data_IF_314981272012
#
_entry.id   IF_314981272012
#
_cell.length_a   1.000
_cell.length_b   1.000
_cell.length_c   1.000
_cell.angle_alpha   90.00
_cell.angle_beta   90.00
_cell.angle_gamma   90.00
#
_symmetry.space_group_name_H-M   'P 1'
#
loop_
_entity.id
_entity.type
_entity.pdbx_description
1 polymer ?
#
# COMPACT_ATOMS: atom_id res chain seq x y z
N UNK A 1 -4.91 1.80 32.75
CA UNK A 1 -4.66 0.79 32.03
C UNK A 1 -5.27 1.02 30.49
N UNK A 2 -4.23 1.49 29.62
CA UNK A 2 -4.25 1.72 28.01
C UNK A 2 -3.88 0.96 27.32
N UNK A 3 -5.11 0.31 26.62
CA UNK A 3 -4.81 -0.68 25.33
C UNK A 3 -4.43 -0.08 23.99
N UNK A 4 -3.50 -0.95 24.06
CA UNK A 4 -2.94 -0.41 23.13
C UNK A 4 -3.50 -0.55 21.49
N UNK A 5 -3.51 0.51 20.86
CA UNK A 5 -3.50 0.65 19.34
C UNK A 5 -3.25 -0.11 18.86
N UNK A 6 -4.26 -1.07 18.36
CA UNK A 6 -3.34 -2.05 17.19
C UNK A 6 -3.42 -1.46 16.11
N UNK A 7 -1.73 -1.59 15.54
CA UNK A 7 -1.32 -0.71 14.68
C UNK A 7 -1.87 -1.28 13.20
N UNK A 8 -2.71 -2.60 13.03
CA UNK A 8 -3.36 -3.43 11.53
C UNK A 8 -4.75 -2.37 11.60
N UNK A 9 -5.21 -1.61 12.28
CA UNK A 9 -6.51 -0.67 12.27
C UNK A 9 -5.69 0.86 11.38
N UNK A 10 -4.97 0.72 11.20
CA UNK A 10 -4.17 1.99 10.87
C UNK A 10 -4.39 1.62 9.49
N UNK A 11 -3.73 0.80 8.59
CA UNK A 11 -3.34 -0.12 7.52
C UNK A 11 -4.50 -0.06 6.90
N UNK A 12 -5.34 -0.75 7.16
CA UNK A 12 -7.12 -1.07 6.59
C UNK A 12 -7.63 0.33 6.35
N UNK A 13 -7.17 1.02 7.14
CA UNK A 13 -7.78 2.70 6.90
C UNK A 13 -7.38 3.26 5.62
N UNK A 14 -6.03 3.31 5.64
CA UNK A 14 -5.09 4.18 4.46
C UNK A 14 -5.95 3.44 3.11
N UNK A 15 -6.10 2.37 2.90
CA UNK A 15 -6.20 1.42 1.46
C UNK A 15 -7.62 1.60 0.96
N UNK A 16 -8.18 1.32 2.03
CA UNK A 16 -10.16 2.17 1.68
C UNK A 16 -10.04 3.31 0.96
N UNK A 17 -9.52 4.28 2.41
CA UNK A 17 -9.39 5.89 2.18
C UNK A 17 -8.57 5.97 0.22
N UNK A 18 -8.25 5.80 -0.06
CA UNK A 18 -7.55 5.53 -0.92
C UNK A 18 -8.35 5.23 -2.17
N UNK A 19 -8.48 4.13 -2.72
CA UNK A 19 -9.36 3.89 -3.31
C UNK A 19 -10.91 4.54 -3.80
N UNK A 20 -11.24 5.00 -2.87
CA UNK A 20 -12.83 5.70 -2.81
C UNK A 20 -12.54 6.98 -3.13
N UNK A 21 -11.28 7.61 -2.99
CA UNK A 21 -11.26 8.80 -3.86
C UNK A 21 -10.91 9.15 -4.89
N UNK A 22 -10.30 8.35 -5.44
CA UNK A 22 -9.96 8.22 -6.88
C UNK A 22 -10.95 8.09 -7.61
N UNK A 23 -11.46 7.65 -7.19
CA UNK A 23 -12.52 6.90 -8.31
C UNK A 23 -13.76 8.88 -9.07
N UNK A 24 -13.64 9.75 -8.40
CA UNK A 24 -14.53 10.80 -8.84
C UNK A 24 -13.88 12.48 -9.87
N UNK A 25 -12.67 12.30 -9.16
CA UNK A 25 -11.55 13.41 -9.64
C UNK A 25 -11.40 13.23 -11.53
N UNK A 26 -11.13 12.04 -11.76
CA UNK A 26 -10.27 11.17 -12.45
C UNK A 26 -11.34 11.01 -14.27
N UNK A 27 -12.93 11.40 -14.03
CA UNK A 27 -13.10 10.98 -15.29
C UNK A 27 -13.02 12.01 -16.25
N UNK A 28 -12.86 13.38 -15.90
CA UNK A 28 -12.93 14.39 -16.83
C UNK A 28 -11.28 14.83 -17.52
N UNK A 29 -10.58 14.35 -18.06
CA UNK A 29 -9.26 14.66 -18.97
C UNK A 29 -9.30 13.41 -20.22
N UNK A 30 -9.85 15.08 -21.68
CA UNK A 30 -9.44 14.10 -22.51
C UNK A 30 -8.79 13.60 -22.79
N UNK A 31 -8.03 12.32 -23.46
CA UNK A 31 -7.34 11.66 -24.01
C UNK A 31 -6.78 12.61 -25.21
N UNK A 32 -6.15 13.33 -24.91
CA UNK A 32 -5.32 13.99 -25.87
C UNK A 32 -3.57 13.47 -25.82
N UNK A 33 -3.52 13.11 -26.96
CA UNK A 33 -1.97 13.05 -27.51
C UNK A 33 -0.58 13.40 -26.11
N UNK A 34 -0.84 12.54 -24.73
CA UNK A 34 0.46 12.13 -24.31
C UNK A 34 1.22 11.58 -23.82
N UNK A 35 2.30 11.76 -24.42
CA UNK A 35 3.24 10.38 -24.24
C UNK A 35 3.51 10.20 -23.03
N UNK A 36 3.23 8.44 -23.35
CA UNK A 36 2.90 7.79 -22.13
C UNK A 36 3.62 7.94 -20.82
N UNK A 37 3.81 8.44 -20.18
CA UNK A 37 4.96 8.83 -19.20
C UNK A 37 5.14 6.93 -18.31
N UNK A 38 6.16 6.79 -18.20
CA UNK A 38 6.23 5.39 -17.47
C UNK A 38 6.75 5.98 -15.36
N UNK A 39 6.34 4.72 -15.04
CA UNK A 39 6.97 4.53 -13.27
C UNK A 39 8.70 5.56 -13.57
N UNK A 40 9.08 4.13 -14.55
CA UNK A 40 10.72 4.91 -14.43
C UNK A 40 11.27 6.42 -14.99
N UNK A 41 10.58 6.29 -15.97
CA UNK A 41 10.81 7.96 -16.66
C UNK A 41 10.41 8.91 -15.38
N UNK A 42 9.32 8.84 -14.60
CA UNK A 42 8.96 9.62 -13.58
C UNK A 42 10.03 9.44 -12.42
N UNK A 43 10.24 8.37 -12.38
CA UNK A 43 10.98 8.59 -10.92
C UNK A 43 12.50 9.33 -11.05
N UNK A 44 13.32 8.79 -12.61
CA UNK A 44 14.27 9.56 -13.08
C UNK A 44 14.42 10.75 -13.09
N UNK A 45 12.81 11.55 -13.79
CA UNK A 45 12.78 12.75 -13.90
C UNK A 45 12.55 13.51 -12.19
N UNK A 46 11.81 13.28 -11.62
CA UNK A 46 11.87 13.58 -9.59
C UNK A 46 13.05 12.96 -8.99
N UNK A 47 14.05 12.66 -9.74
CA UNK A 47 15.28 12.42 -8.75
C UNK A 47 16.27 13.62 -8.52
N UNK A 48 15.90 14.62 -10.16
CA UNK A 48 16.40 15.94 -9.80
C UNK A 48 15.44 16.68 -8.69
N UNK A 49 14.78 16.57 -7.90
CA UNK A 49 13.83 17.32 -7.07
C UNK A 49 14.66 16.83 -5.43
N UNK A 50 15.93 15.75 -5.45
CA UNK A 50 16.14 15.52 -4.33
C UNK A 50 18.10 15.77 -4.86
N UNK A 51 18.52 16.81 -3.52
CA UNK A 51 19.76 16.86 -4.02
C UNK A 51 21.01 15.93 -3.15
N UNK A 52 20.15 14.90 -2.93
CA UNK A 52 21.38 13.77 -2.65
C UNK A 52 20.10 12.03 -2.94
N UNK A 53 19.97 12.09 -4.28
CA UNK A 53 19.04 11.15 -4.64
C UNK A 53 20.37 9.68 -5.19
N UNK A 54 20.44 9.00 -4.43
CA UNK A 54 21.53 8.06 -5.00
C UNK A 54 21.32 7.23 -5.76
N UNK A 55 19.57 6.77 -6.26
CA UNK A 55 19.51 5.78 -7.11
C UNK A 55 19.01 4.71 -6.32
N UNK A 56 19.23 4.58 -5.09
CA UNK A 56 18.68 3.33 -4.53
C UNK A 56 17.49 3.35 -3.46
N UNK A 57 16.48 4.52 -4.22
CA UNK A 57 15.25 4.47 -3.81
C UNK A 57 14.84 3.79 -5.07
N UNK A 58 15.14 4.09 -6.16
CA UNK A 58 14.94 4.00 -7.41
C UNK A 58 14.38 2.36 -7.56
N UNK A 59 16.22 1.87 -7.37
CA UNK A 59 15.90 0.12 -7.28
C UNK A 59 14.99 -0.45 -6.35
N UNK A 60 14.57 0.29 -5.19
CA UNK A 60 13.85 -0.16 -4.37
C UNK A 60 12.80 -0.31 -4.80
N UNK A 61 12.08 0.80 -5.22
CA UNK A 61 10.25 0.79 -6.21
C UNK A 61 10.91 0.08 -7.14
N UNK A 62 11.46 0.14 -7.91
CA UNK A 62 11.60 -1.03 -9.15
C UNK A 62 11.74 -2.74 -8.20
N UNK A 63 12.19 -3.11 -7.25
CA UNK A 63 11.58 -4.45 -6.84
C UNK A 63 10.34 -4.48 -6.21
N UNK A 64 9.55 -3.45 -5.97
CA UNK A 64 8.44 -3.20 -5.42
C UNK A 64 7.18 -3.65 -6.73
N UNK A 65 7.97 -2.65 -7.61
CA UNK A 65 7.24 -2.86 -9.11
C UNK A 65 6.83 -4.07 -9.67
N UNK A 66 8.39 -4.59 -9.66
CA UNK A 66 8.55 -6.09 -9.70
C UNK A 66 7.56 -7.26 -9.47
N UNK A 67 7.71 -7.33 -7.83
CA UNK A 67 6.44 -7.97 -7.16
C UNK A 67 5.31 -7.48 -7.24
N UNK A 68 4.63 -6.43 -7.33
CA UNK A 68 3.43 -6.36 -8.26
C UNK A 68 2.90 -6.77 -9.39
N UNK A 69 3.62 -6.80 -10.03
CA UNK A 69 3.70 -7.15 -11.30
C UNK A 69 3.58 -8.56 -11.74
N UNK A 70 4.56 -9.55 -10.61
CA UNK A 70 4.27 -10.94 -10.54
C UNK A 70 2.98 -11.31 -9.85
N UNK A 71 2.68 -10.37 -8.59
CA UNK A 71 1.31 -10.64 -8.04
C UNK A 71 0.17 -10.32 -8.83
N UNK A 72 0.12 -8.70 -9.55
CA UNK A 72 -0.94 -9.16 -10.69
C UNK A 72 -1.44 -10.58 -11.29
N UNK A 73 -0.26 -10.87 -11.98
CA UNK A 73 -0.06 -11.95 -13.44
C UNK A 73 -1.17 -12.72 -12.18
N UNK A 74 -0.59 -13.05 -11.05
CA UNK A 74 -1.49 -14.46 -10.51
C UNK A 74 -2.80 -14.54 -10.14
N UNK A 75 -3.03 -13.59 -9.39
CA UNK A 75 -4.37 -12.93 -8.71
C UNK A 75 -5.34 -12.93 -10.77
N UNK A 76 -4.90 -12.20 -11.58
CA UNK A 76 -5.61 -12.92 -12.80
C UNK A 76 -5.59 -14.35 -12.93
N UNK A 77 -5.05 -14.87 -12.84
CA UNK A 77 -5.27 -16.75 -12.94
C UNK A 77 -6.16 -17.16 -11.93
N UNK A 78 -6.11 -16.53 -10.64
CA UNK A 78 -7.07 -16.65 -9.33
C UNK A 78 -8.38 -17.91 -10.11
N UNK A 79 -8.23 -19.32 -9.80
CA UNK A 79 -9.73 -20.02 -9.61
C UNK A 79 -8.81 -21.01 -11.21
N UNK A 80 -7.73 -20.64 -11.96
CA UNK A 80 -7.16 -21.48 -12.89
C UNK A 80 -6.24 -22.06 -12.56
N UNK A 81 -5.35 -21.76 -11.79
CA UNK A 81 -4.16 -22.45 -10.67
C UNK A 81 -4.44 -22.81 -9.39
N UNK A 82 -3.78 -23.12 -8.82
CA UNK A 82 -4.05 -23.99 -7.09
C UNK A 82 -3.58 -22.88 -6.24
N UNK A 83 -3.64 -21.64 -6.06
CA UNK A 83 -3.36 -20.43 -5.14
C UNK A 83 -4.50 -20.08 -4.89
N UNK A 84 -6.05 -19.92 -4.91
CA UNK A 84 -7.12 -20.31 -4.17
C UNK A 84 -6.78 -20.85 -2.47
N UNK A 85 -7.92 -20.62 -1.52
CA UNK A 85 -8.01 -21.19 -0.53
C UNK A 85 -6.95 -20.57 0.50
N UNK A 86 -7.10 -20.99 1.84
CA UNK A 86 -6.48 -21.07 3.28
C UNK A 86 -5.16 -21.84 2.92
N UNK A 87 -3.88 -21.72 3.61
CA UNK A 87 -2.56 -22.22 3.34
C UNK A 87 -2.94 -23.38 4.59
N UNK A 88 -3.60 -23.39 5.36
CA UNK A 88 -3.43 -23.83 6.81
C UNK A 88 -2.62 -23.65 8.03
N UNK A 89 -1.85 -22.28 7.77
CA UNK A 89 -1.13 -21.82 8.62
C UNK A 89 -2.09 -20.43 8.73
N UNK A 90 -1.77 -20.15 10.33
CA UNK A 90 -2.23 -18.53 10.64
C UNK A 90 -1.94 -17.60 11.04
N UNK A 91 -2.16 -16.54 10.52
CA UNK A 91 -0.94 -15.45 10.89
C UNK A 91 -1.08 -14.92 12.10
N UNK A 92 0.24 -14.48 12.78
CA UNK A 92 0.59 -14.09 13.81
C UNK A 92 -1.41 -12.78 14.30
N UNK A 93 -2.06 -12.44 13.63
CA UNK A 93 -2.91 -11.80 14.08
C UNK A 93 -4.51 -13.59 14.20
N UNK A 94 -3.94 -14.33 14.30
CA UNK A 94 -4.78 -15.46 14.12
C UNK A 94 -6.17 -15.23 13.44
N UNK A 95 -5.26 -15.16 12.29
CA UNK A 95 -5.94 -14.99 11.39
C UNK A 95 -5.53 -15.99 9.69
N UNK A 96 -6.78 -16.90 9.43
CA UNK A 96 -6.12 -17.97 8.21
C UNK A 96 -5.36 -17.45 7.28
N UNK A 97 -4.17 -17.67 7.00
CA UNK A 97 -3.12 -17.17 6.01
C UNK A 97 -3.82 -17.67 4.81
N UNK A 98 -4.19 -17.22 3.21
CA UNK A 98 -4.44 -17.56 2.06
C UNK A 98 -3.11 -18.12 1.23
N UNK A 99 -3.36 -18.86 0.44
CA UNK A 99 -2.10 -19.42 -0.32
C UNK A 99 -1.42 -18.35 -1.10
N UNK A 100 -2.16 -17.46 -1.61
CA UNK A 100 -1.58 -15.94 -2.16
C UNK A 100 -1.20 -15.20 -1.53
N UNK A 101 -1.44 -15.16 -0.39
CA UNK A 101 -0.64 -14.01 0.85
C UNK A 101 0.72 -14.42 1.00
N UNK A 102 0.72 -15.78 1.18
CA UNK A 102 2.48 -16.90 1.36
C UNK A 102 3.15 -16.10 -0.10
N UNK A 103 2.29 -16.25 -0.47
CA UNK A 103 3.29 -16.27 -2.58
C UNK A 103 3.30 -14.55 -2.59
N UNK A 104 2.90 -14.11 -1.93
CA UNK A 104 2.75 -12.73 -2.61
C UNK A 104 4.12 -11.85 -1.80
N UNK A 105 3.85 -12.27 -0.41
CA UNK A 105 5.28 -12.06 0.68
C UNK A 105 6.47 -12.45 0.16
N UNK A 106 6.58 -14.14 -0.29
CA UNK A 106 7.79 -14.40 -0.49
C UNK A 106 8.54 -14.19 -2.22
N UNK A 107 7.54 -13.15 -3.08
CA UNK A 107 7.75 -12.97 -3.92
C UNK A 107 8.34 -11.29 -4.29
N UNK A 108 7.32 -10.64 -3.10
CA UNK A 108 8.10 -9.52 -2.71
C UNK A 108 9.27 -9.53 -2.06
N UNK A 109 9.54 -10.19 -0.88
CA UNK A 109 10.84 -10.16 -0.53
C UNK A 109 11.44 -10.86 -1.23
N UNK A 110 11.48 -12.02 -1.85
CA UNK A 110 12.80 -12.36 -2.79
C UNK A 110 13.26 -10.56 -3.63
N UNK A 111 12.13 -10.00 -4.38
CA UNK A 111 12.02 -8.92 -5.16
C UNK A 111 13.60 -7.90 -4.52
N UNK A 112 13.26 -7.70 -3.15
CA UNK A 112 13.59 -6.87 -2.18
C UNK A 112 14.78 -6.58 -2.05
N UNK A 113 14.53 -8.27 -1.45
CA UNK A 113 16.59 -8.99 -1.28
C UNK A 113 17.66 -9.02 -2.21
N UNK A 114 16.72 -9.31 -4.00
CA UNK A 114 18.10 -9.20 -4.84
C UNK A 114 18.71 -7.42 -4.82
N UNK A 115 17.63 -6.59 -4.84
CA UNK A 115 18.34 -5.34 -5.27
C UNK A 115 19.55 -4.95 -4.34
N UNK A 116 19.22 -5.20 -3.02
CA UNK A 116 20.45 -4.97 -2.00
C UNK A 116 20.65 -3.79 -1.33
N UNK A 117 19.24 -3.27 -0.96
CA UNK A 117 19.12 -1.88 -1.15
C UNK A 117 18.74 -1.98 0.69
N UNK A 118 17.69 -3.33 0.82
CA UNK A 118 17.20 -3.47 1.57
C UNK A 118 17.75 -4.67 3.28
N UNK A 119 17.92 -3.63 4.20
CA UNK A 119 18.69 -4.44 5.28
C UNK A 119 17.88 -5.27 5.85
N UNK A 120 16.61 -5.52 5.56
CA UNK A 120 15.28 -6.04 6.08
C UNK A 120 13.68 -5.92 6.10
N UNK A 121 13.14 -6.45 6.28
CA UNK A 121 11.74 -6.18 6.36
C UNK A 121 10.92 -6.85 7.69
N UNK A 122 9.86 -5.85 7.66
CA UNK A 122 8.66 -6.21 8.58
C UNK A 122 7.39 -6.84 8.02
N UNK A 123 6.56 -7.46 7.97
CA UNK A 123 5.93 -8.44 6.85
C UNK A 123 4.69 -8.73 8.15
N UNK A 124 2.79 -8.18 7.93
CA UNK A 124 2.21 -9.18 8.27
C UNK A 124 2.49 -10.66 8.42
N UNK A 125 2.63 -11.32 7.03
CA UNK A 125 2.95 -12.47 7.28
C UNK A 125 3.90 -13.55 7.90
N UNK A 126 4.90 -12.43 8.70
CA UNK A 126 6.37 -12.80 9.65
C UNK A 126 5.81 -12.76 10.84
N UNK A 127 6.11 -13.73 11.89
CA UNK A 127 6.11 -13.73 13.18
C UNK A 127 7.46 -12.77 13.72
N UNK A 128 8.29 -12.43 13.14
CA UNK A 128 9.06 -11.78 13.33
C UNK A 128 9.72 -11.07 12.09
N UNK A 129 10.99 -9.68 12.58
CA UNK A 129 11.86 -9.38 11.01
C UNK A 129 12.36 -10.30 10.53
N UNK A 130 12.34 -9.70 9.30
CA UNK A 130 13.75 -11.00 8.55
C UNK A 130 14.77 -9.75 8.11
N UNK A 131 15.67 -10.25 8.36
CA UNK A 131 17.15 -9.51 8.03
C UNK A 131 17.43 -10.19 7.14
N UNK A 132 18.14 -9.43 6.13
CA UNK A 132 18.66 -10.03 4.61
C UNK A 132 20.08 -10.14 5.02
N UNK A 133 20.43 -11.39 4.94
CA UNK A 133 22.10 -11.96 4.86
C UNK A 133 22.84 -11.55 3.53
N UNK A 134 23.93 -11.25 3.59
CA UNK A 134 25.04 -11.07 3.00
C UNK A 134 25.90 -9.52 2.83
N UNK A 135 26.88 -9.19 2.10
CA UNK A 135 28.06 -7.85 2.22
C UNK A 135 26.47 -7.12 1.98
N UNK A 136 25.94 -6.67 1.29
CA UNK A 136 24.86 -5.88 0.48
C UNK A 136 23.87 -5.27 1.95
N UNK A 137 23.11 -6.27 2.17
CA UNK A 137 22.06 -6.04 2.86
C UNK A 137 23.02 -5.15 4.95
N UNK A 138 24.21 -5.68 4.91
CA UNK A 138 24.58 -5.36 5.98
C UNK A 138 25.26 -3.77 5.96
N UNK A 139 25.37 -3.25 4.71
CA UNK A 139 25.42 -2.05 4.57
C UNK A 139 24.31 -1.16 3.98
N UNK A 140 22.99 -1.83 3.81
CA UNK A 140 21.62 -1.31 2.86
C UNK A 140 21.40 -0.27 3.71
N UNK A 141 20.95 0.59 3.42
CA UNK A 141 20.09 2.06 4.02
C UNK A 141 18.56 2.18 4.95
N UNK A 142 17.74 1.07 4.03
CA UNK A 142 16.72 0.92 4.04
C UNK A 142 16.03 -0.13 5.13
N UNK A 143 14.67 0.25 5.21
CA UNK A 143 14.30 -0.86 6.27
C UNK A 143 12.52 -0.81 5.74
N UNK A 144 11.94 -2.15 5.34
CA UNK A 144 10.41 -2.28 4.66
C UNK A 144 9.70 -2.54 5.62
N UNK A 145 8.33 -2.23 5.97
CA UNK A 145 7.44 -2.27 6.19
C UNK A 145 6.54 -2.84 4.98
N UNK A 146 5.57 -4.02 5.24
CA UNK A 146 5.02 -4.40 4.10
C UNK A 146 3.66 -5.05 4.72
N UNK A 147 2.48 -4.93 4.35
CA UNK A 147 1.59 -6.27 4.36
C UNK A 147 1.50 -6.35 2.30
N UNK A 148 2.08 -7.99 2.37
CA UNK A 148 2.02 -8.67 0.55
C UNK A 148 0.72 -8.30 0.42
N UNK A 149 -0.65 -8.90 0.83
CA UNK A 149 -1.84 -8.67 0.16
C UNK A 149 -2.76 -8.45 0.95
N UNK A 150 -3.30 -7.52 1.47
CA UNK A 150 -4.43 -7.00 2.29
C UNK A 150 -5.82 -6.91 1.48
N UNK A 151 -6.47 -7.89 2.34
CA UNK A 151 -7.79 -8.01 2.22
C UNK A 151 -7.85 -9.27 1.81
N UNK A 152 -7.04 -10.54 1.56
CA UNK A 152 -6.65 -11.68 1.07
C UNK A 152 -8.06 -12.58 0.93
N UNK A 153 -8.45 -12.56 1.45
CA UNK A 153 -10.25 -13.32 2.56
C UNK A 153 -11.12 -12.63 1.22
N UNK A 154 -10.92 -11.64 0.45
CA UNK A 154 -11.82 -11.22 -0.17
C UNK A 154 -11.61 -11.69 -2.11
N UNK A 155 -10.61 -12.57 -2.44
CA UNK A 155 -9.91 -12.88 -3.27
C UNK A 155 -10.91 -14.32 -4.09
N UNK A 156 -11.43 -14.80 -2.80
CA UNK A 156 -12.74 -15.97 -3.29
C UNK A 156 -13.73 -15.52 -3.72
N UNK A 157 -14.14 -14.51 -3.37
CA UNK A 157 -15.47 -13.29 -4.10
C UNK A 157 -15.20 -12.28 -4.87
N UNK A 158 -13.74 -12.00 -5.70
CA UNK A 158 -13.56 -11.55 -6.53
C UNK A 158 -13.71 -9.76 -6.11
N UNK A 159 -13.63 -9.47 -4.72
CA UNK A 159 -13.21 -8.55 -4.67
C UNK A 159 -11.69 -8.21 -4.71
N UNK A 160 -11.12 -6.55 -4.93
CA UNK A 160 -9.56 -5.99 -4.80
C UNK A 160 -9.21 -6.26 -3.84
N UNK A 161 -7.89 -6.53 -4.08
CA UNK A 161 -7.12 -6.70 -2.89
C UNK A 161 -5.98 -5.89 -3.18
N UNK A 162 -5.07 -5.49 -2.12
CA UNK A 162 -4.07 -4.90 -2.19
C UNK A 162 -2.45 -5.17 -1.57
N UNK A 163 -1.24 -4.39 -1.96
CA UNK A 163 -0.01 -4.40 -1.15
C UNK A 163 -0.09 -3.25 -0.39
N UNK A 164 0.58 -2.88 0.67
CA UNK A 164 0.69 -1.52 1.73
C UNK A 164 1.95 -1.80 1.91
N UNK A 165 2.98 -0.63 1.39
CA UNK A 165 4.03 -0.48 2.13
C UNK A 165 4.44 0.48 2.93
N UNK A 166 5.39 0.71 3.37
CA UNK A 166 6.28 1.90 3.85
C UNK A 166 8.11 1.63 3.90
N UNK A 167 8.68 2.78 3.95
CA UNK A 167 9.48 2.49 3.56
C UNK A 167 10.25 3.57 4.21
N UNK A 168 11.66 3.21 5.41
CA UNK A 168 12.39 4.08 6.41
C UNK A 168 13.80 3.93 6.40
N UNK A 169 14.81 5.04 6.70
CA UNK A 169 15.99 4.79 6.64
C UNK A 169 16.08 3.97 7.61
N UNK A 170 17.16 3.30 8.07
CA UNK A 170 17.82 2.35 9.16
C UNK A 170 18.32 3.38 10.15
N UNK A 171 18.06 3.32 10.87
CA UNK A 171 18.89 4.16 12.24
C UNK A 171 20.23 3.82 13.06
N UNK A 172 20.23 2.32 12.64
CA UNK A 172 21.81 0.87 13.36
C UNK A 172 22.43 1.78 12.63
N UNK A 173 24.06 1.78 12.96
CA UNK A 173 25.00 1.87 12.26
C UNK A 173 25.61 0.90 10.68
N UNK A 174 25.36 1.18 10.09
CA UNK A 174 25.88 0.34 8.75
C UNK A 174 26.94 -0.91 9.36
N UNK A 175 27.24 -1.96 8.79
CA UNK A 175 27.77 -2.90 9.29
C UNK A 175 27.65 -3.28 10.57
N UNK A 176 26.36 -3.22 11.18
CA UNK A 176 25.93 -4.12 12.20
C UNK A 176 24.35 -4.32 12.03
N UNK A 177 23.93 -5.58 12.17
CA UNK A 177 22.71 -6.05 12.51
C UNK A 177 21.31 -4.91 12.64
N UNK A 178 20.34 -5.04 11.83
CA UNK A 178 19.49 -4.60 12.17
C UNK A 178 18.54 -4.99 13.45
N UNK A 179 17.55 -3.55 13.83
CA UNK A 179 17.04 -3.99 15.44
C UNK A 179 15.52 -3.83 15.26
N UNK A 180 14.62 -4.11 15.79
CA UNK A 180 12.92 -3.50 15.77
C UNK A 180 13.13 -2.17 15.95
N UNK A 181 14.28 -1.51 16.91
CA UNK A 181 14.24 0.30 16.58
C UNK A 181 14.36 0.54 14.98
N UNK A 182 15.08 0.33 14.22
CA UNK A 182 14.66 0.28 12.80
C UNK A 182 13.26 0.23 11.82
N UNK A 183 12.29 -0.22 12.60
CA UNK A 183 10.82 -0.20 12.19
C UNK A 183 9.73 0.21 12.88
N UNK A 184 10.03 0.56 14.50
CA UNK A 184 9.56 1.54 14.90
C UNK A 184 9.38 2.55 15.00
N UNK A 185 10.01 3.57 14.13
CA UNK A 185 9.89 4.79 13.70
C UNK A 185 8.54 5.35 13.72
N UNK A 186 9.02 6.80 13.97
CA UNK A 186 7.70 7.53 13.70
C UNK A 186 7.68 7.80 12.77
N UNK A 187 5.85 7.87 11.95
CA UNK A 187 5.31 7.60 10.50
C UNK A 187 6.01 8.84 9.77
N UNK A 188 6.31 10.63 10.54
CA UNK A 188 6.84 11.41 9.81
C UNK A 188 8.33 11.06 9.35
N UNK A 189 9.13 9.96 9.56
CA UNK A 189 10.16 9.38 9.39
C UNK A 189 10.08 8.96 8.06
N UNK A 190 9.09 8.46 7.65
CA UNK A 190 8.54 7.48 6.58
C UNK A 190 9.29 8.14 5.35
N UNK A 191 10.52 7.35 4.41
CA UNK A 191 10.65 7.98 2.84
C UNK A 191 10.05 8.05 1.70
N UNK A 192 9.61 7.00 1.94
CA UNK A 192 7.97 6.85 0.93
C UNK A 192 7.33 5.47 1.92
N UNK A 193 5.87 6.02 0.92
CA UNK A 193 4.24 4.89 1.69
C UNK A 193 3.68 5.26 0.63
N UNK A 194 3.26 4.04 -0.18
CA UNK A 194 2.39 3.61 -0.95
C UNK A 194 1.84 2.56 -1.07
N UNK A 195 1.28 2.20 -2.09
CA UNK A 195 0.31 0.74 -2.45
C UNK A 195 0.07 0.37 -3.40
N UNK A 196 -0.26 -0.56 -3.82
CA UNK A 196 -0.80 -1.11 -5.38
C UNK A 196 -2.23 -2.33 -4.47
N UNK A 197 -3.58 -1.37 -5.67
CA UNK A 197 -4.60 -2.27 -5.72
C UNK A 197 -4.75 -2.83 -7.11
N UNK A 198 -4.75 -4.13 -6.61
CA UNK A 198 -5.56 -5.03 -7.81
C UNK A 198 -6.73 -5.53 -8.25
N UNK A 199 -7.59 -4.30 -8.76
CA UNK A 199 -8.67 -4.14 -9.22
C UNK A 199 -9.14 -4.14 -10.61
N UNK A 200 -10.19 -3.88 -11.05
CA UNK A 200 -10.11 -3.79 -12.49
C UNK A 200 -9.48 -3.18 -13.46
N UNK A 201 -8.30 -2.15 -12.77
CA UNK A 201 -7.04 -1.69 -13.26
C UNK A 201 -6.18 -2.20 -12.12
N UNK A 202 -4.97 -2.58 -12.11
CA UNK A 202 -3.68 -2.53 -11.26
C UNK A 202 -3.30 -1.18 -11.29
N UNK A 203 -3.66 -0.51 -10.00
CA UNK A 203 -2.78 0.84 -9.39
C UNK A 203 -1.61 1.18 -8.66
N UNK A 204 -0.88 1.32 -9.23
CA UNK A 204 0.58 1.90 -7.87
C UNK A 204 0.48 3.39 -7.33
N UNK A 205 0.55 3.13 -6.37
CA UNK A 205 0.21 5.02 -6.02
C UNK A 205 1.40 4.84 -4.83
N UNK A 206 1.90 6.34 -4.60
CA UNK A 206 2.70 6.32 -3.75
C UNK A 206 3.23 8.30 -3.37
N UNK A 207 3.81 8.20 -2.43
CA UNK A 207 4.26 9.11 -2.44
C UNK A 207 5.52 9.64 -1.27
N UNK A 208 6.94 9.87 -2.08
CA UNK A 208 7.97 10.18 -1.11
C UNK A 208 7.98 11.74 -0.18
N UNK A 209 6.79 12.24 0.14
CA UNK A 209 6.73 13.30 0.91
C UNK A 209 5.86 14.61 0.24
N UNK A 210 6.55 14.62 -1.38
CA UNK A 210 6.56 15.86 -2.39
C UNK A 210 5.34 15.79 -3.22
N UNK A 211 4.27 15.03 -2.87
CA UNK A 211 2.90 14.42 -3.77
C UNK A 211 2.82 13.48 -3.23
N UNK A 212 1.15 12.92 -3.94
CA UNK A 212 0.95 11.48 -4.00
C UNK A 212 0.77 11.41 -5.52
N UNK A 213 1.33 10.63 -6.03
CA UNK A 213 1.41 9.89 -7.70
C UNK A 213 0.69 8.73 -7.94
N UNK A 214 -0.39 8.62 -9.08
CA UNK A 214 -0.70 7.13 -8.92
C UNK A 214 -0.60 6.77 -10.44
N UNK A 215 -0.03 5.79 -11.02
CA UNK A 215 0.26 4.72 -12.44
C UNK A 215 -0.46 3.42 -12.35
N UNK A 216 -1.11 3.57 -13.42
CA UNK A 216 -2.02 2.61 -13.96
C UNK A 216 -1.00 1.34 -14.46
N UNK A 217 -1.03 0.09 -14.41
CA UNK A 217 -0.24 -0.74 -15.21
C UNK A 217 -1.11 -1.60 -16.39
N UNK A 218 -0.10 -1.17 -17.46
CA UNK A 218 -0.49 -1.74 -18.74
C UNK A 218 -0.29 -3.25 -18.99
N UNK A 219 -0.84 -4.21 -18.72
CA UNK A 219 -0.26 -5.73 -19.10
C UNK A 219 0.46 -5.66 -20.54
N UNK A 220 -0.08 -5.01 -21.64
CA UNK A 220 -0.14 -5.25 -23.33
C UNK A 220 1.46 -4.77 -23.69
N UNK A 221 1.88 -3.70 -22.59
CA UNK A 221 3.16 -3.17 -22.53
C UNK A 221 4.45 -3.52 -21.27
N UNK A 222 3.62 -4.25 -20.32
CA UNK A 222 4.03 -4.31 -19.22
C UNK A 222 5.11 -3.53 -18.10
N UNK A 223 4.27 -2.30 -18.60
CA UNK A 223 4.68 -1.46 -17.66
C UNK A 223 3.75 -0.66 -16.66
N UNK A 224 3.79 0.42 -15.85
CA UNK A 224 2.83 1.19 -15.41
C UNK A 224 3.29 2.60 -15.54
N UNK A 225 2.19 3.05 -16.16
CA UNK A 225 1.96 4.14 -16.55
C UNK A 225 1.14 5.72 -15.51
N UNK A 226 2.13 6.73 -15.64
CA UNK A 226 1.82 7.72 -14.65
C UNK A 226 -0.11 8.04 -15.68
N UNK A 227 -0.95 7.91 -14.35
CA UNK A 227 -2.31 7.73 -14.86
C UNK A 227 -2.61 9.48 -13.99
N UNK A 228 -2.24 9.60 -13.16
CA UNK A 228 -2.47 11.20 -12.00
C UNK A 228 -0.96 11.42 -11.38
N UNK A 229 -0.86 12.89 -11.52
CA UNK A 229 0.10 13.49 -10.91
C UNK A 229 -0.60 14.10 -9.64
N UNK A 230 -0.34 14.43 -8.56
CA UNK A 230 0.23 14.93 -7.28
C UNK A 230 -1.85 14.75 -6.90
N UNK A 231 -2.05 13.50 -6.37
CA UNK A 231 -3.67 13.41 -6.21
C UNK A 231 -3.42 13.72 -4.82
N UNK A 232 -4.88 14.83 -5.06
CA UNK A 232 -5.54 15.58 -3.75
C UNK A 232 -6.63 14.97 -3.25
N UNK A 233 -7.20 14.98 -2.58
CA UNK A 233 -8.75 15.09 -1.85
C UNK A 233 -9.74 16.01 -2.50
N UNK A 234 -10.50 15.47 -3.15
CA UNK A 234 -11.78 16.71 -3.33
C UNK A 234 -11.78 17.85 -1.91
N UNK A 235 -12.35 18.98 -2.28
CA UNK A 235 -12.16 20.44 -1.26
C UNK A 235 -13.81 19.56 -0.22
N UNK A 236 -14.89 19.24 -1.18
CA UNK A 236 -16.05 18.29 -0.15
C UNK A 236 -16.22 16.55 -1.00
N UNK A 237 -16.84 15.92 0.03
CA UNK A 237 -17.19 14.89 -0.06
C UNK A 237 -18.83 14.74 -0.24
N UNK A 238 -19.10 13.39 -1.00
CA UNK A 238 -19.91 13.12 -1.48
C UNK A 238 -20.90 11.33 -1.33
N UNK A 239 -19.30 10.85 -0.87
CA UNK A 239 -19.91 9.53 -0.33
C UNK A 239 -19.06 9.05 1.14
N UNK A 240 -19.93 8.05 1.72
CA UNK A 240 -19.14 7.58 2.64
C UNK A 240 -19.38 6.24 2.76
N UNK A 241 -18.85 5.10 3.41
CA UNK A 241 -18.61 3.92 3.43
C UNK A 241 -18.15 3.54 5.02
N UNK A 242 -18.77 2.40 5.21
CA UNK A 242 -18.88 1.96 6.31
C UNK A 242 -19.50 0.22 6.48
N UNK A 243 -18.93 -0.53 7.81
CA UNK A 243 -19.49 -1.53 7.51
C UNK A 243 -20.78 -1.43 8.78
N UNK A 244 -21.82 -1.54 8.18
CA UNK A 244 -22.84 -0.88 9.03
C UNK A 244 -23.66 -2.24 9.91
N UNK A 245 -22.99 -3.44 9.47
CA UNK A 245 -23.42 -4.60 10.22
C UNK A 245 -22.95 -4.61 11.99
N UNK A 246 -21.56 -3.97 11.54
CA UNK A 246 -20.73 -3.54 13.57
C UNK A 246 -21.94 -2.27 14.00
N UNK A 247 -23.15 -1.55 13.59
CA UNK A 247 -23.46 -0.70 14.26
C UNK A 247 -23.54 -0.24 15.19
N UNK A 248 -23.69 -1.49 16.10
CA UNK A 248 -24.19 -1.75 17.60
C UNK A 248 -22.51 -1.71 17.90
N UNK A 249 -22.01 -2.24 17.94
CA UNK A 249 -20.62 -1.66 18.30
C UNK A 249 -20.00 -0.54 18.69
N UNK A 250 -20.40 0.25 17.63
CA UNK A 250 -19.52 1.70 17.05
C UNK A 250 -19.73 2.24 18.08
N UNK A 251 -18.43 3.17 18.76
CA UNK A 251 -18.79 3.89 19.39
C UNK A 251 -19.34 5.20 19.16
N UNK A 252 -19.91 6.20 20.43
CA UNK A 252 -20.54 7.30 19.82
C UNK A 252 -20.22 8.11 19.20
N UNK A 253 -19.16 8.39 18.63
CA UNK A 253 -18.55 9.63 18.21
C UNK A 253 -18.71 8.72 16.55
N UNK A 254 -18.32 7.72 16.01
CA UNK A 254 -18.60 7.11 14.92
C UNK A 254 -20.27 6.72 14.88
N UNK A 255 -21.22 6.40 15.63
CA UNK A 255 -22.68 6.65 15.32
C UNK A 255 -23.26 7.77 15.29
N UNK A 256 -23.00 8.73 15.84
CA UNK A 256 -22.92 10.48 15.46
C UNK A 256 -22.82 10.84 13.93
N UNK A 257 -21.82 10.51 13.41
CA UNK A 257 -21.11 10.73 12.22
C UNK A 257 -21.78 10.19 11.30
N UNK A 258 -22.22 8.84 11.41
CA UNK A 258 -23.07 8.20 10.54
C UNK A 258 -24.51 9.05 10.40
N UNK A 259 -25.25 9.09 11.44
CA UNK A 259 -26.76 10.02 11.88
C UNK A 259 -26.16 10.66 10.85
N UNK A 260 -25.28 12.08 11.03
CA UNK A 260 -24.87 13.23 10.51
C UNK A 260 -24.74 12.89 8.88
N UNK A 261 -24.30 12.04 8.15
CA UNK A 261 -23.51 12.06 6.70
C UNK A 261 -24.95 11.58 6.29
N UNK A 262 -26.03 10.57 6.81
CA UNK A 262 -27.48 10.26 6.71
C UNK A 262 -28.25 11.18 6.51
N UNK A 263 -28.17 12.48 7.48
CA UNK A 263 -29.45 13.55 7.42
C UNK A 263 -29.13 14.22 6.60
N UNK A 264 -30.35 14.48 5.73
CA UNK A 264 -30.94 15.14 4.59
C UNK A 264 -30.95 16.23 5.02
N UNK A 265 -30.83 17.04 5.56
CA UNK A 265 -31.47 18.36 6.09
C UNK A 265 -30.01 19.66 6.44
N UNK A 266 -28.56 18.60 6.19
CA UNK A 266 -27.11 19.59 5.86
C UNK A 266 -25.94 19.08 4.64
N UNK A 267 -26.40 20.08 3.84
CA UNK A 267 -24.79 19.82 3.08
C UNK A 267 -24.05 18.84 3.58
N UNK A 268 -23.40 17.96 3.14
CA UNK A 268 -21.96 16.98 4.05
C UNK A 268 -21.35 17.79 3.29
N UNK A 269 -21.03 19.46 3.05
CA UNK A 269 -20.23 19.70 2.36
C UNK A 269 -19.54 20.53 3.66
N UNK A 270 -19.73 20.61 4.50
CA UNK A 270 -19.34 21.21 6.06
C UNK A 270 -18.01 21.02 6.42
N UNK A 271 -17.85 19.67 7.24
CA UNK A 271 -16.83 19.08 7.90
C UNK A 271 -16.65 17.77 8.13
N UNK A 272 -16.95 17.38 7.16
CA UNK A 272 -17.11 15.37 7.35
C UNK A 272 -15.78 15.33 5.98
N UNK A 273 -14.79 14.35 5.97
CA UNK A 273 -13.57 14.32 5.47
C UNK A 273 -14.57 13.24 3.79
N UNK A 274 -14.02 13.22 3.01
CA UNK A 274 -14.51 12.64 1.77
C UNK A 274 -14.83 11.63 2.13
N UNK A 275 -14.13 10.58 2.73
CA UNK A 275 -14.66 9.42 3.00
C UNK A 275 -14.21 9.02 4.64
N UNK A 276 -15.13 7.97 5.37
CA UNK A 276 -14.95 7.14 5.94
C UNK A 276 -15.08 5.98 6.27
N UNK A 277 -13.99 4.98 6.32
CA UNK A 277 -14.39 3.51 5.76
C UNK A 277 -13.79 3.36 7.56
N UNK A 278 -14.70 2.35 8.26
CA UNK A 278 -14.19 1.36 9.21
C UNK A 278 -14.55 -0.23 9.00
N UNK A 279 -14.28 -0.48 9.53
CA UNK A 279 -13.90 -1.92 9.39
C UNK A 279 -15.00 -2.57 10.65
#
# INVERSE_FOLDING_TARGET
MELPMNQSYLWATLLTLAVLCINKSIFNRRFRDCVMKTLGEFIVEKQLDFSHATGELTALLSAIKLGAKIIHRDINKAGLVDILGASGVSNIQGEDQMKLDLFANEKLKAALKARGEVAGIASEEEDDIVIFDGGRAENAKYVVLMDPLDGSSNIDVNVSVGTIFSIYRRITPFGTPITEEDFLQPGTKQVTAGYVVYGSSTMLVYTTGYGVHAFTYDPSLGVFCLSHEKVRYPATGCMYSINEGNYIKFPLGVKNTSSIARSKTKPLSAHIPPVILVH
#
